data_IF_640283786243
#
_entry.id   IF_640283786243
#
_cell.length_a   1.000
_cell.length_b   1.000
_cell.length_c   1.000
_cell.angle_alpha   90.00
_cell.angle_beta   90.00
_cell.angle_gamma   90.00
#
_symmetry.space_group_name_H-M   'P 1'
#
loop_
_entity.id
_entity.type
_entity.pdbx_description
1 polymer ?
#
# COMPACT_ATOMS: atom_id res chain seq x y z
N UNK A 1 13.10 8.69 10.21
CA UNK A 1 14.46 9.48 10.66
C UNK A 1 14.33 10.99 9.89
N UNK A 2 14.92 11.62 10.44
CA UNK A 2 15.27 13.30 10.58
C UNK A 2 16.54 13.44 10.98
N UNK A 3 17.29 14.42 10.01
CA UNK A 3 18.31 15.13 10.37
C UNK A 3 18.52 16.28 11.51
N UNK A 4 19.48 16.40 11.87
CA UNK A 4 19.65 17.37 12.94
C UNK A 4 19.88 18.76 12.70
N UNK A 5 18.65 19.50 11.98
CA UNK A 5 18.34 20.24 11.94
C UNK A 5 16.42 21.25 11.92
N UNK A 6 16.40 22.30 11.25
CA UNK A 6 15.08 22.95 11.96
C UNK A 6 13.85 21.99 11.45
N UNK A 7 13.80 21.77 10.10
CA UNK A 7 12.75 20.74 9.14
C UNK A 7 12.57 19.45 10.44
N UNK A 8 13.55 18.73 10.82
CA UNK A 8 13.70 17.52 11.75
C UNK A 8 13.20 17.84 13.26
N UNK A 9 13.42 19.01 13.45
CA UNK A 9 12.62 19.32 15.04
C UNK A 9 11.10 19.86 15.05
N UNK A 10 10.99 20.65 13.31
CA UNK A 10 9.41 20.82 13.06
C UNK A 10 8.35 19.31 12.59
N UNK A 11 9.49 18.58 12.49
CA UNK A 11 8.57 16.99 12.18
C UNK A 11 8.78 16.36 13.48
N UNK A 12 8.82 16.14 14.54
CA UNK A 12 8.99 15.92 15.96
C UNK A 12 8.36 16.67 16.45
N UNK A 13 8.08 17.92 16.65
CA UNK A 13 7.42 18.81 17.22
C UNK A 13 5.65 18.48 16.73
N UNK A 14 5.54 18.54 15.53
CA UNK A 14 4.34 17.91 14.52
C UNK A 14 4.11 16.62 15.07
N UNK A 15 4.47 15.58 15.11
CA UNK A 15 4.25 14.28 15.74
C UNK A 15 3.78 14.33 16.91
N UNK A 16 4.74 14.82 17.79
CA UNK A 16 4.07 15.08 19.36
C UNK A 16 2.78 16.22 19.55
N UNK A 17 2.76 16.98 18.81
CA UNK A 17 1.53 17.82 18.75
C UNK A 17 -0.06 17.33 17.89
N UNK A 18 0.26 16.16 17.57
CA UNK A 18 -0.69 15.37 17.16
C UNK A 18 -0.82 14.16 17.72
N UNK A 19 -0.41 13.95 19.51
CA UNK A 19 -0.45 12.63 19.99
C UNK A 19 0.43 11.82 19.84
N UNK A 20 1.38 11.81 18.88
CA UNK A 20 1.81 10.61 18.13
C UNK A 20 3.60 10.68 18.61
N UNK A 21 3.51 9.20 19.35
CA UNK A 21 5.05 9.34 19.96
C UNK A 21 6.14 8.90 19.41
N UNK A 22 7.16 10.29 19.44
CA UNK A 22 8.30 9.87 18.44
C UNK A 22 9.33 9.15 19.17
N UNK A 23 9.34 8.75 19.78
CA UNK A 23 10.50 7.60 20.44
C UNK A 23 11.39 6.97 19.15
N UNK A 24 10.93 6.44 18.56
CA UNK A 24 11.39 5.73 17.54
C UNK A 24 11.68 6.34 16.05
N UNK A 25 11.39 7.77 15.90
CA UNK A 25 12.20 8.65 15.11
C UNK A 25 13.45 8.60 15.42
N UNK A 26 14.63 7.96 14.70
CA UNK A 26 16.17 8.21 14.55
C UNK A 26 16.32 9.60 13.75
N UNK A 27 16.87 10.46 15.48
CA UNK A 27 17.50 11.45 14.45
C UNK A 27 18.90 11.64 14.02
N UNK A 28 19.57 12.13 13.03
CA UNK A 28 20.64 11.95 12.77
C UNK A 28 22.08 12.84 12.86
N UNK A 29 22.80 12.87 14.18
CA UNK A 29 23.40 13.51 14.26
C UNK A 29 24.70 14.46 13.56
N UNK A 30 24.20 15.42 13.53
CA UNK A 30 25.35 15.95 12.15
C UNK A 30 26.67 15.76 12.39
N UNK A 31 27.44 16.00 13.82
CA UNK A 31 28.58 15.26 13.28
C UNK A 31 29.43 14.19 13.17
N UNK A 32 28.18 13.20 13.60
CA UNK A 32 28.65 11.69 13.14
C UNK A 32 28.14 11.11 11.39
N UNK A 33 26.81 12.55 11.04
CA UNK A 33 26.33 12.34 9.53
C UNK A 33 26.31 13.53 9.39
N UNK A 34 27.46 14.07 8.71
CA UNK A 34 27.65 15.43 8.06
C UNK A 34 27.06 15.74 7.00
N UNK A 35 25.76 16.75 6.72
CA UNK A 35 25.83 16.91 5.14
C UNK A 35 24.32 16.23 5.37
N UNK A 36 23.83 15.31 6.75
CA UNK A 36 22.53 14.74 6.47
C UNK A 36 21.62 15.34 6.85
N UNK A 37 20.38 15.73 5.68
CA UNK A 37 19.33 16.90 6.10
C UNK A 37 18.15 16.04 6.01
N UNK A 38 16.97 16.34 6.68
CA UNK A 38 15.68 15.95 6.52
C UNK A 38 14.61 16.28 5.45
N UNK A 39 14.56 14.81 5.47
CA UNK A 39 14.03 14.64 3.77
C UNK A 39 12.58 15.83 3.49
N UNK A 40 12.67 16.63 2.34
CA UNK A 40 11.80 17.86 2.29
C UNK A 40 11.33 17.40 0.74
N UNK A 41 9.76 17.57 0.18
CA UNK A 41 9.60 17.68 -0.52
C UNK A 41 8.57 18.86 -1.09
N UNK A 42 8.82 19.49 -2.11
CA UNK A 42 8.43 20.61 -2.51
C UNK A 42 7.40 20.39 -4.05
N UNK A 43 6.13 20.59 -3.80
CA UNK A 43 5.01 20.84 -5.01
C UNK A 43 4.49 22.34 -5.29
N UNK A 44 4.89 21.65 -6.68
CA UNK A 44 4.08 23.29 -7.17
C UNK A 44 2.80 23.02 -8.33
N UNK A 45 1.71 23.70 -7.76
CA UNK A 45 0.59 22.89 -8.66
C UNK A 45 0.14 24.19 -9.29
N UNK A 46 -0.47 24.15 -10.41
CA UNK A 46 -1.55 25.10 -11.00
C UNK A 46 -2.46 25.25 -10.19
N UNK A 47 -3.81 26.08 -11.05
CA UNK A 47 -5.03 26.71 -10.39
C UNK A 47 -6.17 25.40 -9.87
N UNK A 48 -5.67 24.88 -11.50
CA UNK A 48 -6.89 22.94 -11.16
C UNK A 48 -6.07 21.80 -10.25
N UNK A 49 -4.89 22.11 -9.60
CA UNK A 49 -4.25 21.33 -8.86
C UNK A 49 -3.56 20.69 -9.19
N UNK A 50 -3.45 20.47 -10.43
CA UNK A 50 -2.19 19.73 -11.15
C UNK A 50 -0.67 20.06 -10.74
N UNK A 51 -0.08 18.85 -10.50
CA UNK A 51 1.33 19.16 -9.98
C UNK A 51 2.07 19.72 -11.51
N UNK A 52 2.60 21.25 -11.70
CA UNK A 52 3.31 21.57 -11.86
C UNK A 52 5.11 21.14 -12.22
N UNK A 53 5.39 21.30 -10.87
CA UNK A 53 6.92 20.81 -11.03
C UNK A 53 7.07 20.20 -9.17
N UNK A 54 7.98 19.43 -8.89
CA UNK A 54 7.98 18.97 -7.82
C UNK A 54 9.64 18.78 -7.58
N UNK A 55 10.29 19.03 -6.76
CA UNK A 55 11.63 18.88 -5.87
C UNK A 55 11.37 18.18 -4.67
N UNK A 56 12.24 17.25 -4.77
CA UNK A 56 12.45 16.21 -3.43
C UNK A 56 13.80 16.23 -3.51
N UNK A 57 14.32 16.27 -2.07
CA UNK A 57 15.84 16.00 -1.01
C UNK A 57 15.02 14.51 0.02
N UNK A 58 15.67 13.45 -0.84
CA UNK A 58 15.46 11.94 0.05
C UNK A 58 16.46 11.58 0.26
N UNK A 59 17.41 12.24 -0.09
CA UNK A 59 18.93 11.71 0.24
C UNK A 59 19.15 10.78 1.55
N UNK A 60 18.59 11.35 2.57
CA UNK A 60 18.90 10.85 4.15
C UNK A 60 18.25 8.89 4.00
N UNK A 61 17.12 8.87 3.69
CA UNK A 61 16.41 7.43 3.09
C UNK A 61 17.80 6.47 2.01
N UNK A 62 18.05 6.80 1.43
CA UNK A 62 18.83 6.42 0.46
C UNK A 62 20.51 5.96 0.79
N UNK A 63 20.52 7.18 1.83
CA UNK A 63 22.31 6.96 2.22
C UNK A 63 22.24 6.66 3.60
N UNK A 64 21.54 6.31 4.45
CA UNK A 64 21.57 5.58 5.81
C UNK A 64 20.59 4.54 6.00
N UNK A 65 21.23 3.22 6.53
CA UNK A 65 20.63 2.22 6.66
C UNK A 65 21.54 1.70 7.88
N UNK A 66 19.97 1.35 9.31
CA UNK A 66 20.63 0.89 10.21
C UNK A 66 19.34 -0.02 11.00
N UNK A 67 19.76 -1.63 9.68
CA UNK A 67 19.05 -2.88 9.83
C UNK A 67 19.04 -3.03 11.48
N UNK A 68 20.26 -2.99 12.22
CA UNK A 68 19.87 -3.68 13.65
C UNK A 68 18.67 -2.92 14.54
N UNK A 69 18.72 -1.43 14.75
CA UNK A 69 17.56 -0.17 15.25
C UNK A 69 16.47 -1.05 14.72
N UNK A 70 16.56 -1.15 13.28
CA UNK A 70 14.97 -1.47 12.84
C UNK A 70 14.65 -3.10 13.07
N UNK A 71 15.02 -3.90 13.63
CA UNK A 71 15.01 -4.71 14.04
C UNK A 71 14.75 -5.37 15.41
N UNK A 72 15.70 -4.32 16.35
CA UNK A 72 15.24 -4.13 18.06
C UNK A 72 14.02 -3.44 17.98
N UNK A 73 13.34 -2.03 17.14
CA UNK A 73 12.28 -1.39 17.35
C UNK A 73 11.43 -2.08 16.82
N UNK A 74 11.12 -2.99 15.65
CA UNK A 74 10.08 -4.07 15.55
C UNK A 74 9.75 -5.01 16.63
N UNK A 75 11.29 -5.46 17.39
CA UNK A 75 10.95 -6.01 18.51
C UNK A 75 10.08 -5.71 19.61
N UNK A 76 10.89 -4.49 19.79
CA UNK A 76 10.07 -3.46 20.96
C UNK A 76 8.84 -2.99 21.05
N UNK A 77 8.06 -2.65 20.05
CA UNK A 77 6.94 -2.21 19.53
C UNK A 77 5.89 -3.44 19.24
N UNK A 78 6.27 -4.63 18.71
CA UNK A 78 5.36 -5.75 18.55
C UNK A 78 4.22 -5.74 17.59
N UNK A 79 4.79 -4.99 16.73
CA UNK A 79 3.34 -4.10 15.44
C UNK A 79 3.09 -5.46 14.41
N UNK A 80 1.29 -5.33 14.38
CA UNK A 80 0.52 -6.60 13.82
C UNK A 80 0.64 -6.07 12.36
N UNK A 81 1.23 -4.55 11.63
CA UNK A 81 1.50 -4.02 10.23
C UNK A 81 2.76 -3.18 10.42
N UNK A 82 3.29 -3.38 9.46
CA UNK A 82 4.48 -2.26 9.40
C UNK A 82 4.10 -1.80 7.81
N UNK A 83 3.83 -0.66 7.63
CA UNK A 83 4.05 0.24 6.53
C UNK A 83 5.47 0.73 6.22
N UNK A 84 6.07 -0.13 5.12
CA UNK A 84 6.81 0.38 4.28
C UNK A 84 6.67 1.14 3.11
N UNK A 85 7.36 2.45 2.80
CA UNK A 85 6.87 3.13 1.59
C UNK A 85 8.25 3.35 0.61
N UNK A 86 8.18 3.41 -0.79
CA UNK A 86 8.79 3.74 -1.84
C UNK A 86 10.03 4.55 -1.72
N UNK A 87 10.45 5.57 -0.61
CA UNK A 87 11.32 6.04 -0.20
C UNK A 87 12.37 5.60 -0.19
N UNK A 88 12.72 4.86 0.47
CA UNK A 88 14.17 4.06 0.77
C UNK A 88 13.92 3.10 -0.44
N UNK A 89 15.53 2.97 -0.87
CA UNK A 89 16.45 1.80 -1.53
C UNK A 89 16.04 0.73 -1.80
N UNK A 90 15.90 0.11 -2.97
CA UNK A 90 15.69 -1.34 -3.20
C UNK A 90 15.87 -2.27 -2.14
N UNK A 91 16.95 -1.92 -2.04
CA UNK A 91 17.88 -2.65 -0.22
C UNK A 91 17.24 -2.31 1.31
N UNK A 92 16.95 -1.07 1.35
CA UNK A 92 16.71 -0.65 2.39
C UNK A 92 14.81 -1.30 2.29
N UNK A 93 14.10 -1.36 1.33
CA UNK A 93 13.03 -1.94 1.36
C UNK A 93 12.70 -3.63 1.59
N UNK A 94 13.69 -4.11 1.35
CA UNK A 94 13.67 -5.82 1.08
C UNK A 94 13.92 -6.25 2.94
N UNK A 95 15.34 -5.12 3.38
CA UNK A 95 15.79 -5.50 4.81
C UNK A 95 14.28 -4.73 5.83
N UNK A 96 13.73 -3.88 5.65
CA UNK A 96 12.56 -3.93 6.16
C UNK A 96 11.42 -4.79 6.15
N UNK A 97 11.15 -4.75 4.94
CA UNK A 97 10.32 -6.59 4.32
C UNK A 97 10.61 -7.67 5.33
N UNK A 98 12.22 -7.75 5.15
CA UNK A 98 12.23 -9.28 5.89
C UNK A 98 12.57 -8.92 7.46
N UNK A 99 12.63 -8.23 7.86
CA UNK A 99 13.07 -7.85 9.51
C UNK A 99 11.15 -8.28 9.85
N UNK A 100 10.43 -7.27 9.27
CA UNK A 100 9.00 -7.45 9.80
C UNK A 100 8.40 -9.11 9.67
N UNK A 101 8.99 -9.91 8.62
CA UNK A 101 8.39 -11.01 8.17
C UNK A 101 9.06 -12.01 9.37
N UNK A 102 10.24 -11.96 9.71
CA UNK A 102 11.26 -12.41 10.85
C UNK A 102 10.33 -12.34 12.29
N UNK A 103 9.66 -11.36 12.41
CA UNK A 103 8.78 -11.31 13.46
C UNK A 103 7.75 -11.56 13.47
N UNK A 104 6.88 -11.74 12.24
CA UNK A 104 5.67 -12.20 12.37
C UNK A 104 4.43 -10.77 11.66
N UNK A 105 4.55 -10.29 11.75
CA UNK A 105 4.34 -8.27 11.30
C UNK A 105 3.73 -8.45 9.78
N UNK A 106 2.59 -8.29 9.44
CA UNK A 106 2.09 -8.32 8.18
C UNK A 106 2.42 -6.97 7.89
N UNK A 107 2.96 -6.64 6.34
CA UNK A 107 3.38 -5.58 5.67
C UNK A 107 2.80 -5.26 4.17
N UNK A 108 2.75 -3.48 5.03
CA UNK A 108 1.68 -2.90 3.96
C UNK A 108 2.78 -2.09 2.72
N UNK A 109 2.75 -1.28 1.99
CA UNK A 109 3.72 -1.36 0.44
C UNK A 109 3.10 0.13 0.16
N UNK A 110 3.54 1.09 0.62
CA UNK A 110 3.21 2.38 -0.43
C UNK A 110 4.08 2.92 -1.45
N UNK A 111 3.65 2.99 -2.41
CA UNK A 111 4.48 3.32 -3.75
C UNK A 111 4.52 4.74 -3.87
N UNK A 112 4.40 5.56 -3.31
CA UNK A 112 4.73 7.17 -3.03
C UNK A 112 4.38 7.73 -4.72
N UNK A 113 5.29 6.90 -5.76
CA UNK A 113 5.14 7.54 -6.78
C UNK A 113 5.38 6.66 -7.70
N UNK A 114 5.32 6.91 -9.15
CA UNK A 114 5.68 6.14 -10.61
C UNK A 114 7.16 5.61 -10.19
N UNK A 115 7.85 6.89 -10.07
CA UNK A 115 9.35 6.07 -9.89
C UNK A 115 9.78 5.28 -8.61
N UNK A 116 9.55 5.75 -7.72
CA UNK A 116 9.17 5.16 -6.48
C UNK A 116 8.84 3.60 -6.09
N UNK A 117 8.08 3.37 -7.24
CA UNK A 117 6.87 2.34 -6.88
C UNK A 117 7.54 0.91 -7.58
N UNK A 118 8.57 1.32 -8.47
CA UNK A 118 9.07 0.02 -8.76
C UNK A 118 10.14 -0.09 -8.21
N UNK A 119 10.77 0.79 -6.73
CA UNK A 119 11.91 0.02 -5.99
C UNK A 119 11.67 -1.69 -5.05
N UNK A 120 10.23 -1.53 -5.07
CA UNK A 120 9.49 -3.32 -4.50
C UNK A 120 9.87 -4.33 -5.31
N UNK A 121 10.22 -4.07 -6.52
CA UNK A 121 10.51 -5.21 -7.55
C UNK A 121 11.32 -4.76 -8.40
N UNK A 122 12.60 -3.99 -8.08
CA UNK A 122 13.85 -3.53 -8.10
C UNK A 122 14.71 -5.11 -8.98
N UNK A 123 16.05 -4.79 -9.03
CA UNK A 123 16.60 -6.14 -8.96
C UNK A 123 17.10 -7.12 -8.27
N UNK A 124 17.08 -8.16 -8.50
CA UNK A 124 17.35 -9.42 -7.18
C UNK A 124 18.33 -9.44 -6.60
N UNK A 125 19.55 -8.87 -7.26
CA UNK A 125 20.83 -9.39 -7.11
C UNK A 125 20.61 -8.55 -5.62
N UNK A 126 21.17 -9.25 -4.94
CA UNK A 126 21.93 -9.18 -3.40
C UNK A 126 21.15 -8.42 -2.60
N UNK A 127 19.97 -8.74 -2.35
CA UNK A 127 18.57 -8.66 -1.80
C UNK A 127 18.33 -10.00 -0.80
N UNK A 128 17.14 -9.83 -0.51
CA UNK A 128 16.96 -10.98 0.01
C UNK A 128 15.44 -11.44 -1.02
N UNK A 129 14.88 -12.16 -1.36
CA UNK A 129 13.60 -12.28 -2.38
C UNK A 129 12.40 -12.34 -1.84
N UNK A 130 11.71 -11.54 -2.86
CA UNK A 130 10.69 -11.66 -2.19
C UNK A 130 9.41 -12.99 -1.78
N UNK A 131 8.58 -12.93 -0.87
CA UNK A 131 8.35 -14.25 -1.02
C UNK A 131 6.67 -13.95 -1.62
N UNK A 132 6.22 -15.41 -2.11
CA UNK A 132 5.17 -15.55 -3.14
C UNK A 132 3.93 -16.16 -2.10
N UNK A 133 2.59 -15.92 -2.50
CA UNK A 133 1.69 -16.64 -1.23
C UNK A 133 1.81 -18.02 -1.44
N UNK A 134 1.49 -18.98 -0.42
CA UNK A 134 0.83 -17.97 0.84
C UNK A 134 2.30 -17.43 1.47
N UNK A 135 3.29 -17.48 1.36
CA UNK A 135 4.60 -16.96 2.45
C UNK A 135 4.98 -15.82 1.34
N UNK A 136 4.03 -15.10 1.45
CA UNK A 136 4.39 -13.31 1.22
C UNK A 136 5.07 -12.83 2.03
N UNK A 137 5.57 -11.83 1.29
CA UNK A 137 6.80 -10.90 2.24
C UNK A 137 5.93 -9.81 1.89
N UNK A 138 4.65 -9.50 1.10
CA UNK A 138 3.89 -8.38 1.39
C UNK A 138 2.57 -8.83 1.32
N UNK A 139 2.06 -7.75 2.32
CA UNK A 139 0.74 -8.51 2.32
C UNK A 139 -0.35 -7.33 1.56
N UNK A 140 -0.11 -6.43 1.82
CA UNK A 140 -1.25 -5.14 1.12
C UNK A 140 -0.46 -4.25 0.35
N UNK A 141 -0.70 -3.51 -0.78
CA UNK A 141 -0.34 -2.85 -1.14
C UNK A 141 -1.21 -1.43 -1.94
N UNK A 142 -1.46 -0.10 -2.26
CA UNK A 142 -2.24 0.80 -2.52
C UNK A 142 -1.87 1.68 -3.52
N UNK A 143 -1.58 1.19 -4.74
CA UNK A 143 -1.14 1.82 -5.70
C UNK A 143 -2.21 2.72 -6.14
N UNK A 144 -1.57 3.89 -6.98
CA UNK A 144 -2.82 4.51 -7.97
C UNK A 144 -2.37 3.44 -9.54
N UNK A 145 -3.48 3.88 -10.16
CA UNK A 145 -2.73 3.14 -11.80
C UNK A 145 -2.02 3.40 -12.31
N UNK A 146 -0.75 4.31 -12.25
CA UNK A 146 0.24 4.33 -12.88
C UNK A 146 1.05 3.90 -12.06
N UNK A 147 1.20 3.86 -10.99
CA UNK A 147 2.05 3.21 -9.99
C UNK A 147 2.09 1.60 -9.99
N UNK A 148 0.89 1.06 -10.31
CA UNK A 148 0.20 -0.39 -10.38
C UNK A 148 1.43 -0.90 -11.83
N UNK A 149 0.77 -0.11 -12.76
CA UNK A 149 1.76 -0.23 -14.41
C UNK A 149 2.74 -0.08 -13.83
N UNK A 150 3.85 0.82 -13.23
CA UNK A 150 5.33 0.78 -12.87
C UNK A 150 5.57 -0.29 -11.99
N UNK A 151 4.92 -0.72 -11.09
CA UNK A 151 5.40 -2.00 -10.16
C UNK A 151 5.11 -3.04 -11.23
N UNK A 152 3.67 -2.99 -12.34
CA UNK A 152 3.81 -4.46 -13.04
C UNK A 152 4.95 -4.50 -14.33
N UNK A 153 5.33 -4.07 -14.39
CA UNK A 153 6.61 -3.38 -15.64
C UNK A 153 7.61 -3.57 -14.81
N UNK A 154 8.38 -3.51 -13.62
CA UNK A 154 8.96 -3.55 -13.02
C UNK A 154 9.33 -5.17 -12.61
N UNK A 155 8.46 -5.55 -11.83
CA UNK A 155 8.25 -6.83 -11.88
C UNK A 155 8.60 -7.77 -12.79
N UNK A 156 8.11 -7.29 -14.00
CA UNK A 156 8.29 -8.09 -15.10
C UNK A 156 9.81 -8.03 -16.06
N UNK A 157 10.43 -6.80 -16.31
CA UNK A 157 11.67 -6.45 -16.30
C UNK A 157 12.47 -7.10 -15.19
N UNK A 158 12.25 -7.52 -14.05
CA UNK A 158 13.29 -7.79 -13.34
C UNK A 158 12.64 -9.37 -12.81
N UNK A 159 12.25 -10.04 -13.77
CA UNK A 159 11.98 -11.75 -14.02
C UNK A 159 11.16 -12.22 -12.96
N UNK A 160 10.56 -11.67 -12.28
CA UNK A 160 9.30 -11.59 -11.05
C UNK A 160 8.59 -12.58 -11.59
N UNK A 161 8.24 -12.63 -12.89
CA UNK A 161 6.73 -13.13 -13.42
C UNK A 161 7.25 -14.29 -13.97
N UNK A 162 8.20 -14.31 -14.23
CA UNK A 162 9.01 -15.64 -14.48
C UNK A 162 9.22 -16.91 -13.40
N UNK A 163 9.29 -16.86 -12.62
CA UNK A 163 9.68 -17.43 -11.73
C UNK A 163 8.43 -18.79 -11.70
N UNK A 164 8.81 -20.23 -10.92
CA UNK A 164 8.02 -21.76 -10.75
C UNK A 164 7.27 -21.31 -9.83
N UNK A 165 7.63 -20.60 -8.51
CA UNK A 165 6.61 -20.38 -8.06
C UNK A 165 5.46 -19.28 -8.03
N UNK A 166 5.86 -18.09 -8.79
CA UNK A 166 5.02 -17.56 -9.23
C UNK A 166 3.56 -17.73 -10.20
N UNK A 167 4.09 -18.97 -11.17
CA UNK A 167 3.32 -20.03 -11.91
C UNK A 167 2.53 -20.42 -11.69
N UNK A 168 2.76 -20.98 -10.20
CA UNK A 168 1.83 -22.07 -9.04
C UNK A 168 0.34 -21.32 -8.95
N UNK A 169 1.07 -20.42 -8.24
CA UNK A 169 0.27 -19.11 -7.88
C UNK A 169 -1.02 -18.61 -9.02
N UNK A 170 -0.19 -18.60 -9.93
CA UNK A 170 -1.60 -17.79 -11.14
C UNK A 170 -2.16 -19.17 -11.68
N UNK A 171 -1.46 -20.02 -12.12
CA UNK A 171 -2.12 -21.37 -12.18
C UNK A 171 -3.46 -21.61 -11.54
N UNK A 172 -2.93 -21.63 -10.38
CA UNK A 172 -4.21 -21.69 -9.46
C UNK A 172 -5.37 -21.12 -9.39
N UNK A 173 -5.75 -19.50 -9.99
CA UNK A 173 -6.41 -18.92 -10.26
C UNK A 173 -7.15 -19.67 -11.63
N UNK A 174 -7.09 -20.65 -12.40
CA UNK A 174 -7.80 -21.30 -13.32
C UNK A 174 -8.60 -19.94 -14.10
N UNK A 175 -8.02 -19.11 -14.50
CA UNK A 175 -8.67 -17.59 -15.29
C UNK A 175 -8.45 -18.15 -16.99
N UNK A 176 -9.70 -18.51 -17.16
CA UNK A 176 -9.52 -18.85 -18.37
C UNK A 176 -10.81 -17.90 -18.88
N UNK A 177 -10.69 -17.37 -20.19
CA UNK A 177 -11.31 -16.39 -21.07
C UNK A 177 -12.10 -14.78 -20.02
N UNK A 178 -11.03 -14.77 -19.03
CA UNK A 178 -11.35 -13.51 -18.29
C UNK A 178 -12.40 -12.16 -18.50
N UNK A 179 -12.05 -11.53 -19.62
CA UNK A 179 -12.15 -10.34 -20.14
C UNK A 179 -13.39 -9.87 -20.08
N UNK A 180 -14.29 -11.29 -20.22
CA UNK A 180 -16.08 -10.59 -19.80
C UNK A 180 -15.81 -10.03 -18.45
N UNK A 181 -15.32 -10.94 -17.49
CA UNK A 181 -15.85 -11.42 -16.38
C UNK A 181 -14.80 -9.48 -15.44
N UNK A 182 -13.23 -9.28 -16.06
CA UNK A 182 -12.98 -8.16 -15.77
C UNK A 182 -13.93 -6.85 -16.45
N UNK A 183 -14.21 -6.61 -17.41
CA UNK A 183 -15.24 -6.11 -17.77
C UNK A 183 -16.23 -5.66 -17.12
N UNK A 184 -17.29 -6.90 -16.59
CA UNK A 184 -18.36 -7.01 -15.83
C UNK A 184 -18.00 -6.35 -14.53
N UNK A 185 -17.06 -6.89 -13.62
CA UNK A 185 -16.37 -6.59 -12.35
C UNK A 185 -15.90 -4.89 -12.40
N UNK A 186 -15.10 -4.26 -13.23
CA UNK A 186 -15.05 -3.03 -13.53
C UNK A 186 -15.63 -2.56 -14.50
N UNK A 187 -14.84 -2.18 -15.57
CA UNK A 187 -15.33 -1.23 -17.02
C UNK A 187 -14.82 -2.05 -17.83
N UNK A 188 -15.27 -1.50 -19.41
CA UNK A 188 -14.17 -1.73 -20.26
C UNK A 188 -13.27 -0.75 -20.47
N UNK A 189 -13.24 0.42 -19.72
CA UNK A 189 -12.30 1.28 -19.84
C UNK A 189 -10.91 0.82 -18.87
N UNK A 190 -10.92 0.48 -17.46
CA UNK A 190 -10.11 -0.20 -16.72
C UNK A 190 -9.30 -1.36 -16.97
N UNK A 191 -10.45 -2.43 -18.18
CA UNK A 191 -9.87 -3.81 -18.44
C UNK A 191 -9.09 -3.12 -19.66
N UNK A 192 -9.39 -2.23 -20.56
CA UNK A 192 -8.40 -1.84 -21.87
C UNK A 192 -7.53 -0.99 -21.03
N UNK A 193 -7.02 -0.36 -20.26
CA UNK A 193 -6.31 0.23 -20.05
C UNK A 193 -5.85 -1.13 -19.15
N UNK A 194 -5.58 -2.49 -18.98
CA UNK A 194 -5.14 -3.67 -18.35
C UNK A 194 -4.82 -3.74 -16.78
N UNK A 195 -5.57 -2.75 -16.13
CA UNK A 195 -5.81 -2.96 -14.80
C UNK A 195 -6.01 -3.91 -13.62
N UNK A 196 -7.24 -4.81 -14.41
CA UNK A 196 -7.19 -6.05 -13.72
C UNK A 196 -6.18 -7.16 -13.71
N UNK A 197 -5.74 -6.96 -14.96
CA UNK A 197 -4.37 -8.00 -15.44
C UNK A 197 -3.38 -7.89 -14.90
N UNK A 198 -2.73 -6.53 -14.18
CA UNK A 198 -1.66 -5.81 -13.88
C UNK A 198 -2.32 -6.66 -12.56
N UNK A 199 -2.98 -6.53 -11.81
CA UNK A 199 -3.34 -6.12 -10.54
C UNK A 199 -3.22 -7.58 -10.39
N UNK A 200 -3.88 -9.20 -11.42
CA UNK A 200 -3.67 -10.06 -11.13
C UNK A 200 -2.46 -10.97 -11.14
N UNK A 201 -1.61 -10.09 -11.98
CA UNK A 201 -0.39 -10.64 -12.18
C UNK A 201 0.61 -10.36 -10.88
N UNK A 202 0.62 -9.30 -10.30
CA UNK A 202 0.86 -9.01 -8.93
C UNK A 202 0.57 -9.55 -7.42
N UNK A 203 -0.25 -10.08 -7.54
CA UNK A 203 -1.13 -10.94 -6.18
C UNK A 203 -0.06 -12.30 -6.05
N UNK A 204 0.21 -12.81 -6.72
CA UNK A 204 1.20 -13.42 -5.97
C UNK A 204 2.22 -13.07 -4.79
N UNK A 205 2.73 -12.09 -5.40
CA UNK A 205 3.49 -11.24 -4.49
C UNK A 205 2.54 -10.71 -3.32
N UNK A 206 2.09 -9.92 -3.27
CA UNK A 206 1.33 -8.88 -3.21
C UNK A 206 -0.37 -8.97 -2.78
N UNK A 207 -0.85 -10.24 -2.14
CA UNK A 207 -2.05 -11.32 -2.28
C UNK A 207 -3.42 -9.92 -1.88
N UNK A 208 -2.90 -8.59 -1.94
CA UNK A 208 -4.39 -7.40 -1.38
C UNK A 208 -3.50 -6.51 -2.01
N UNK A 209 -4.25 -5.97 -3.32
CA UNK A 209 -4.08 -4.54 -4.08
C UNK A 209 -5.56 -3.79 -3.54
N UNK A 210 -5.14 -2.54 -3.46
CA UNK A 210 -5.95 -1.81 -3.42
C UNK A 210 -6.05 -0.65 -4.23
N UNK A 211 -6.27 -0.79 -5.68
CA UNK A 211 -5.82 0.41 -6.77
C UNK A 211 -7.10 1.55 -6.75
N UNK A 212 -6.13 2.94 -6.07
CA UNK A 212 -6.43 3.95 -5.94
C UNK A 212 -6.99 4.84 -7.72
N UNK A 213 -8.31 4.64 -7.99
CA UNK A 213 -8.55 5.57 -9.27
C UNK A 213 -9.05 6.43 -9.37
N UNK A 214 -8.63 8.10 -8.10
CA UNK A 214 -9.25 8.66 -8.09
C UNK A 214 -10.52 9.08 -8.21
N UNK A 215 -11.20 10.08 -9.24
CA UNK A 215 -12.71 10.36 -8.55
C UNK A 215 -13.53 9.30 -9.07
N UNK A 216 -13.15 7.74 -9.54
CA UNK A 216 -13.60 6.90 -10.08
C UNK A 216 -13.65 5.86 -9.19
N UNK A 217 -13.35 6.01 -7.75
CA UNK A 217 -13.24 5.00 -6.48
C UNK A 217 -11.90 4.11 -6.53
N UNK A 218 -12.08 2.97 -6.08
CA UNK A 218 -11.18 1.94 -5.55
C UNK A 218 -11.37 0.42 -6.07
N UNK A 219 -10.50 0.12 -6.49
CA UNK A 219 -10.27 -1.39 -7.28
C UNK A 219 -9.87 -2.61 -6.19
N UNK A 220 -10.43 -3.06 -5.23
CA UNK A 220 -10.04 -3.98 -4.46
C UNK A 220 -9.26 -5.28 -5.36
N UNK A 221 -8.78 -5.88 -5.41
CA UNK A 221 -8.16 -6.85 -5.78
C UNK A 221 -7.58 -7.66 -5.31
N UNK A 222 -8.23 -9.32 -4.76
CA UNK A 222 -6.93 -10.46 -3.20
C UNK A 222 -7.47 -11.46 -3.64
N UNK A 223 -6.07 -12.32 -3.13
CA UNK A 223 -6.40 -13.70 -2.88
C UNK A 223 -7.38 -13.86 -1.82
N UNK A 224 -8.02 -15.09 -2.17
CA UNK A 224 -8.96 -15.61 -1.11
C UNK A 224 -8.08 -16.94 -0.87
N UNK A 225 -7.96 -17.41 0.70
CA UNK A 225 -7.57 -18.27 1.17
C UNK A 225 -9.05 -19.39 0.81
N UNK A 226 -8.89 -20.43 1.32
CA UNK A 226 -9.47 -21.78 1.23
C UNK A 226 -10.39 -21.80 1.94
N UNK A 227 -10.81 -21.37 3.06
CA UNK A 227 -11.63 -20.76 4.14
C UNK A 227 -12.16 -19.76 4.35
N UNK A 228 -11.65 -18.74 3.42
CA UNK A 228 -11.83 -17.49 3.25
C UNK A 228 -13.88 -17.34 3.19
N UNK A 229 -14.79 -16.30 4.32
CA UNK A 229 -15.72 -16.37 3.93
C UNK A 229 -16.72 -16.25 3.21
N UNK A 230 -15.89 -15.05 2.17
CA UNK A 230 -16.48 -14.39 0.84
C UNK A 230 -16.59 -15.37 -0.25
N UNK A 231 -15.94 -16.93 -0.06
CA UNK A 231 -16.06 -17.48 -0.64
C UNK A 231 -17.82 -18.53 -0.53
N UNK A 232 -18.29 -18.30 0.69
CA UNK A 232 -19.41 -18.34 0.88
C UNK A 232 -20.91 -17.75 1.11
N UNK A 233 -20.21 -16.18 1.44
CA UNK A 233 -21.09 -14.79 1.05
C UNK A 233 -21.98 -15.02 0.30
N UNK A 234 -23.62 -14.56 0.02
CA UNK A 234 -24.04 -14.67 -1.12
C UNK A 234 -24.27 -12.94 -1.69
N UNK A 235 -23.45 -12.33 -0.73
CA UNK A 235 -23.30 -10.47 -1.02
C UNK A 235 -21.92 -10.60 -1.94
N UNK A 236 -20.90 -11.59 -1.23
CA UNK A 236 -19.35 -11.41 -1.92
C UNK A 236 -19.41 -12.64 -3.59
N UNK A 237 -20.66 -13.40 -3.57
CA UNK A 237 -20.99 -14.19 -4.68
C UNK A 237 -20.18 -13.28 -6.12
N UNK A 238 -21.02 -12.12 -6.12
CA UNK A 238 -21.07 -11.66 -7.81
C UNK A 238 -19.33 -10.43 -8.27
N UNK A 239 -18.90 -10.49 -7.00
CA UNK A 239 -17.32 -10.08 -6.88
C UNK A 239 -16.13 -11.20 -7.24
N UNK A 240 -16.77 -12.71 -6.75
CA UNK A 240 -15.65 -13.41 -6.96
C UNK A 240 -15.15 -13.91 -8.00
N UNK A 241 -13.95 -13.43 -9.20
CA UNK A 241 -14.10 -13.30 -10.27
C UNK A 241 -13.11 -14.50 -10.81
N UNK A 242 -12.96 -15.81 -9.76
CA UNK A 242 -12.30 -17.22 -10.46
C UNK A 242 -12.54 -18.18 -8.58
N UNK A 243 -13.03 -19.21 -8.84
CA UNK A 243 -12.84 -20.00 -7.44
C UNK A 243 -11.59 -21.22 -7.91
N UNK A 244 -10.71 -21.58 -7.23
CA UNK A 244 -9.49 -22.07 -7.31
C UNK A 244 -9.93 -23.96 -7.08
N UNK A 245 -10.09 -24.72 -8.02
CA UNK A 245 -10.42 -26.46 -8.17
C UNK A 245 -9.14 -26.90 -8.01
N UNK A 246 -8.07 -26.52 -8.63
CA UNK A 246 -6.94 -27.37 -8.81
C UNK A 246 -5.91 -26.44 -8.30
N UNK A 247 -4.47 -27.00 -8.08
CA UNK A 247 -3.36 -25.90 -7.68
C UNK A 247 -3.21 -26.19 -6.25
N UNK A 248 -2.50 -24.66 -5.68
CA UNK A 248 -2.35 -24.72 -4.88
C UNK A 248 -3.39 -24.76 -3.30
N UNK A 249 -3.42 -25.24 -2.76
CA UNK A 249 -4.38 -25.93 -1.79
C UNK A 249 -4.88 -24.31 -0.64
N UNK A 250 -3.69 -23.75 -0.88
CA UNK A 250 -4.22 -22.38 0.22
C UNK A 250 -4.87 -21.53 -0.77
N UNK A 251 -5.36 -21.40 -1.74
CA UNK A 251 -5.85 -20.76 -2.75
C UNK A 251 -7.85 -21.24 -2.67
N UNK A 252 -8.04 -20.20 -2.45
CA UNK A 252 -9.90 -21.02 -2.83
C UNK A 252 -9.94 -19.68 -3.96
N UNK A 253 -9.38 -19.06 -3.90
CA UNK A 253 -10.42 -18.18 -5.83
C UNK A 253 -9.44 -16.79 -5.49
N UNK A 254 -10.08 -15.82 -6.75
CA UNK A 254 -9.70 -14.10 -6.23
C UNK A 254 -10.88 -13.44 -6.32
N UNK A 255 -11.27 -12.34 -5.41
CA UNK A 255 -11.87 -11.51 -5.75
C UNK A 255 -11.93 -9.99 -6.35
N UNK A 256 -12.60 -9.96 -6.76
CA UNK A 256 -12.54 -8.27 -7.74
C UNK A 256 -13.69 -7.10 -7.25
N UNK A 257 -13.89 -6.11 -6.49
CA UNK A 257 -14.62 -5.35 -6.65
C UNK A 257 -14.02 -4.04 -6.77
N UNK A 258 -15.05 -3.49 -7.65
CA UNK A 258 -14.96 -1.61 -7.79
C UNK A 258 -15.97 -1.10 -6.64
N UNK A 259 -15.53 -0.27 -6.21
CA UNK A 259 -15.92 0.39 -4.94
C UNK A 259 -16.37 1.64 -5.67
N UNK A 260 -17.18 2.26 -6.01
CA UNK A 260 -18.02 3.54 -6.33
C UNK A 260 -16.87 4.66 -4.94
N UNK A 261 -16.95 5.73 -5.65
CA UNK A 261 -16.24 7.35 -4.52
C UNK A 261 -17.28 6.90 -3.85
N UNK A 262 -17.28 7.25 -2.44
CA UNK A 262 -18.20 7.22 -1.22
C UNK A 262 -18.78 8.89 -1.43
N UNK A 263 -18.24 9.25 -2.16
CA UNK A 263 -18.81 11.02 -2.26
C UNK A 263 -17.87 11.70 -2.99
N UNK A 264 -18.75 12.34 -4.59
CA UNK A 264 -18.17 13.46 -5.08
C UNK A 264 -17.74 14.73 -4.52
N UNK A 265 -16.75 14.85 -4.25
CA UNK A 265 -15.66 16.25 -3.88
C UNK A 265 -15.66 17.58 -4.84
N UNK A 266 -16.94 18.14 -4.76
CA UNK A 266 -17.15 19.59 -5.40
C UNK A 266 -15.65 20.20 -5.33
N UNK A 267 -15.51 20.60 -4.48
CA UNK A 267 -13.77 21.30 -4.13
C UNK A 267 -12.95 20.97 -3.87
N UNK A 268 -12.07 20.35 -4.33
CA UNK A 268 -10.67 19.74 -3.90
C UNK A 268 -9.84 20.92 -3.26
N UNK A 269 -9.56 21.30 -2.33
CA UNK A 269 -8.17 21.98 -1.23
C UNK A 269 -7.10 21.49 -1.68
N UNK A 270 -7.12 20.16 -1.24
CA UNK A 270 -5.41 19.81 -1.55
C UNK A 270 -5.30 18.17 -1.92
N UNK A 271 -4.84 17.82 -2.65
CA UNK A 271 -4.46 16.35 -2.92
C UNK A 271 -3.14 15.63 -2.33
N UNK A 272 -2.47 16.66 -1.50
CA UNK A 272 -1.49 16.00 -0.46
C UNK A 272 -2.05 15.14 0.52
N UNK A 273 -0.91 13.99 1.06
CA UNK A 273 -1.55 13.72 1.94
C UNK A 273 -3.02 12.64 1.53
N UNK A 274 -4.06 12.27 1.02
CA UNK A 274 -4.80 11.85 0.74
C UNK A 274 -4.50 10.62 0.44
N UNK A 275 -3.81 10.37 -0.20
CA UNK A 275 -3.14 8.61 -0.77
C UNK A 275 -2.82 7.78 0.98
N UNK A 276 -2.02 9.07 1.21
CA UNK A 276 -1.31 8.16 3.01
C UNK A 276 -2.28 8.21 3.79
N UNK A 277 -3.50 9.02 3.96
CA UNK A 277 -4.80 8.91 4.70
C UNK A 277 -5.23 8.11 4.70
N UNK A 278 -5.82 7.18 3.05
CA UNK A 278 -6.53 6.28 2.80
C UNK A 278 -5.85 5.14 3.53
N UNK A 279 -4.41 5.05 3.18
CA UNK A 279 -4.07 3.62 3.56
C UNK A 279 -3.48 3.62 5.06
N UNK A 280 -3.43 4.88 5.61
CA UNK A 280 -3.24 4.88 7.64
C UNK A 280 -4.56 4.65 7.98
N UNK A 281 -6.19 5.07 7.44
CA UNK A 281 -7.10 4.22 7.73
C UNK A 281 -7.29 3.36 7.62
N UNK A 282 -7.10 2.59 6.56
CA UNK A 282 -6.97 0.78 5.86
C UNK A 282 -6.17 -0.16 6.84
N UNK A 283 -5.51 0.65 7.11
CA UNK A 283 -3.99 -0.49 8.07
C UNK A 283 -4.83 -0.20 9.41
N UNK A 284 -5.31 0.84 9.98
CA UNK A 284 -5.66 1.19 11.50
C UNK A 284 -7.06 -0.01 11.80
N UNK A 285 -7.63 0.02 10.74
CA UNK A 285 -9.00 -1.06 10.52
C UNK A 285 -8.67 -2.43 10.75
N UNK A 286 -7.57 -2.82 9.53
CA UNK A 286 -7.17 -4.23 9.82
C UNK A 286 -6.32 -4.36 10.91
N UNK A 287 -5.35 -3.47 11.70
CA UNK A 287 -4.81 -3.82 12.60
C UNK A 287 -6.10 -3.99 13.99
N UNK A 288 -7.03 -3.81 14.23
CA UNK A 288 -8.08 -4.19 14.23
C UNK A 288 -8.92 -5.83 14.58
N UNK A 289 -8.52 -5.50 13.33
CA UNK A 289 -8.90 -7.30 12.72
C UNK A 289 -10.30 -6.81 11.95
N UNK A 290 -10.07 -5.62 11.20
CA UNK A 290 -11.38 -5.12 10.13
C UNK A 290 -10.97 -6.16 8.70
N UNK A 291 -12.06 -6.58 8.24
CA UNK A 291 -11.91 -7.67 6.94
C UNK A 291 -11.60 -6.39 5.67
N UNK A 292 -10.73 -5.86 4.94
CA UNK A 292 -10.48 -5.24 3.71
C UNK A 292 -11.45 -5.23 3.02
N UNK A 293 -12.43 -5.45 2.77
CA UNK A 293 -14.05 -5.42 1.71
C UNK A 293 -14.57 -4.21 2.70
N UNK A 294 -14.31 -4.68 3.57
CA UNK A 294 -15.89 -3.77 4.51
C UNK A 294 -14.83 -2.42 5.02
N UNK A 295 -13.36 -2.08 5.18
CA UNK A 295 -12.81 -1.03 5.45
C UNK A 295 -12.13 -0.14 3.94
N UNK A 296 -12.77 -0.45 2.73
CA UNK A 296 -12.57 0.28 1.88
C UNK A 296 -13.32 1.72 1.38
N UNK A 297 -14.60 1.74 2.13
CA UNK A 297 -15.49 3.06 2.14
C UNK A 297 -15.07 4.13 3.55
N UNK A 298 -14.93 3.44 4.73
CA UNK A 298 -13.67 4.00 5.53
C UNK A 298 -13.08 4.74 5.39
N UNK A 299 -12.15 3.79 4.82
CA UNK A 299 -10.65 4.36 3.92
C UNK A 299 -10.58 5.46 3.06
N UNK A 300 -11.65 5.64 1.71
CA UNK A 300 -12.22 6.46 1.13
C UNK A 300 -12.57 7.88 1.68
N UNK A 301 -13.47 7.51 2.92
CA UNK A 301 -14.29 8.90 3.78
C UNK A 301 -12.52 9.72 4.18
N UNK A 302 -11.74 8.59 4.40
CA UNK A 302 -10.27 9.70 5.60
C UNK A 302 -9.85 10.51 4.46
N UNK A 303 -9.70 9.42 3.11
CA UNK A 303 -9.47 10.36 1.52
C UNK A 303 -9.97 11.61 1.43
N UNK A 304 -11.53 12.12 1.41
CA UNK A 304 -12.09 12.37 1.31
C UNK A 304 -12.03 13.82 2.10
N UNK A 305 -11.77 13.74 3.62
CA UNK A 305 -11.53 14.66 4.68
C UNK A 305 -10.50 15.22 4.41
N UNK A 306 -9.08 14.81 4.28
CA UNK A 306 -7.86 15.18 3.15
C UNK A 306 -8.06 15.95 2.13
N UNK A 307 -8.46 15.86 1.30
CA UNK A 307 -9.47 16.67 -0.61
C UNK A 307 -9.90 18.32 0.42
N UNK A 308 -10.57 17.92 1.49
CA UNK A 308 -11.32 19.02 1.79
C UNK A 308 -10.28 19.89 2.62
N UNK A 309 -9.69 19.16 3.16
CA UNK A 309 -8.36 20.10 4.19
C UNK A 309 -7.11 20.44 3.56
N UNK A 310 -6.63 22.17 3.85
CA UNK A 310 -5.14 22.57 3.20
C UNK A 310 -4.14 21.72 4.18
N UNK A 311 -3.84 21.15 5.36
CA UNK A 311 -3.54 19.95 6.00
C UNK A 311 -3.14 18.78 4.87
N UNK A 312 -2.10 18.11 5.10
CA UNK A 312 -1.88 16.75 4.44
C UNK A 312 -2.52 15.83 4.49
N UNK A 313 -3.02 15.88 6.11
CA UNK A 313 -3.88 15.18 7.27
C UNK A 313 -4.95 15.47 7.73
N UNK A 314 -5.98 15.57 7.50
CA UNK A 314 -7.29 16.12 8.50
C UNK A 314 -7.47 15.68 9.98
N UNK A 315 -7.60 16.57 10.91
CA UNK A 315 -8.16 16.31 11.95
C UNK A 315 -9.67 15.58 11.77
N UNK A 316 -10.42 15.95 11.01
CA UNK A 316 -11.62 15.28 10.79
C UNK A 316 -11.51 13.99 10.66
N UNK A 317 -10.32 12.90 10.34
CA UNK A 317 -10.10 11.77 10.44
C UNK A 317 -10.07 10.66 11.63
N UNK A 318 -10.08 11.51 12.79
CA UNK A 318 -10.18 10.93 13.74
C UNK A 318 -11.67 10.55 14.63
N UNK A 319 -12.86 10.96 13.45
CA UNK A 319 -14.26 10.88 13.80
C UNK A 319 -14.64 9.44 13.36
N UNK A 320 -13.73 8.44 12.17
CA UNK A 320 -13.84 7.35 11.55
C UNK A 320 -13.70 6.42 12.94
N UNK A 321 -12.77 6.56 13.85
CA UNK A 321 -12.43 6.17 15.03
C UNK A 321 -14.09 4.93 15.43
N UNK A 322 -15.17 5.18 15.70
CA UNK A 322 -16.15 4.57 15.82
C UNK A 322 -16.56 3.93 14.93
N UNK A 323 -16.23 4.37 13.32
CA UNK A 323 -16.44 3.41 12.24
C UNK A 323 -15.90 2.25 12.15
N UNK A 324 -14.38 2.57 12.61
CA UNK A 324 -13.35 1.41 12.22
C UNK A 324 -13.49 0.26 13.43
N UNK A 325 -14.45 0.62 14.52
CA UNK A 325 -14.43 -0.20 15.77
C UNK A 325 -15.76 -0.83 15.10
N UNK A 326 -16.63 -1.01 14.36
CA UNK A 326 -17.89 -1.43 14.04
C UNK A 326 -17.33 -2.13 12.87
N UNK A 327 -16.50 -1.88 12.05
CA UNK A 327 -16.40 -3.31 11.04
C UNK A 327 -15.48 -3.93 11.75
N UNK A 328 -14.08 -4.25 12.47
CA UNK A 328 -13.58 -4.82 13.25
C UNK A 328 -14.67 -5.91 13.88
N UNK A 329 -15.77 -5.16 14.75
CA UNK A 329 -16.73 -6.36 14.88
C UNK A 329 -17.29 -7.10 13.81
N UNK A 330 -17.44 -6.98 13.26
CA UNK A 330 -18.28 -7.55 11.31
C UNK A 330 -16.96 -8.83 11.33
N UNK A 331 -16.92 -10.05 11.59
CA UNK A 331 -16.03 -10.87 11.72
C UNK A 331 -16.68 -11.69 10.41
#
# INVERSE_FOLDING_TARGET
MVGDDIAGDTVLSALEASGLDPTYVKKLDRTEHPGSRTAQYVAINDSSKNLVMAMADMGIFTQHLFPEDWKSTIKATDPKWLVVDGNWSPKGIRTWVHSANEHGSKVAFEPVSVEKSKSLFGPQRGVPPLGVFPHQSVDLSSPNIYELSAMYSAAKDNGYLDSAEWFEVIDSFGMVGARDKFVRLTSMELTDAGVPVQSIQLLPYIPTLITKLGSKGVLLTTILGKDDPRLRDRESEEFILTRSFNGNPAIGGVYMRLFPPVEKVEKVVSVNGVGDTFLGVMISGLAQGGRVDKLVDVAQRGAVYSLKCAESVSKEVSKLEGELEKVALLK
#
